data_IF_314543534042
#
_entry.id   IF_314543534042
#
_cell.length_a   1.000
_cell.length_b   1.000
_cell.length_c   1.000
_cell.angle_alpha   90.00
_cell.angle_beta   90.00
_cell.angle_gamma   90.00
#
_symmetry.space_group_name_H-M   'P 1'
#
loop_
_entity.id
_entity.type
_entity.pdbx_description
1 polymer ?
#
# COMPACT_ATOMS: atom_id res chain seq x y z
N UNK A 1 -13.73 -9.53 -10.04
CA UNK A 1 -12.77 -8.89 -8.54
C UNK A 1 -13.24 -7.15 -8.81
N UNK A 2 -12.52 -6.03 -8.07
CA UNK A 2 -12.74 -4.71 -7.95
C UNK A 2 -12.31 -4.31 -8.06
N UNK A 3 -10.69 -4.46 -8.66
CA UNK A 3 -9.43 -3.60 -9.14
C UNK A 3 -8.57 -3.51 -8.31
N UNK A 4 -8.77 -3.56 -7.03
CA UNK A 4 -7.72 -2.98 -6.21
C UNK A 4 -6.41 -3.50 -6.20
N UNK A 5 -5.54 -2.59 -6.18
CA UNK A 5 -3.62 -3.27 -6.05
C UNK A 5 -3.55 -4.15 -4.33
N UNK A 6 -4.39 -5.22 -4.31
CA UNK A 6 -3.86 -6.06 -3.22
C UNK A 6 -4.32 -7.53 -3.43
N UNK A 7 -3.43 -8.34 -3.18
CA UNK A 7 -3.76 -9.67 -3.55
C UNK A 7 -3.32 -10.50 -1.92
N UNK A 8 -3.75 -11.75 -1.97
CA UNK A 8 -3.75 -12.09 -0.87
C UNK A 8 -3.07 -13.76 -0.99
N UNK A 9 -2.13 -13.59 -0.34
CA UNK A 9 -1.03 -14.63 -0.54
C UNK A 9 -1.65 -16.17 0.85
N UNK A 10 -1.81 -17.24 0.89
CA UNK A 10 -1.85 -18.00 1.78
C UNK A 10 -0.09 -19.14 2.46
N UNK A 11 -0.01 -19.43 3.41
CA UNK A 11 0.85 -20.21 3.78
C UNK A 11 -0.05 -21.04 4.68
N UNK A 12 -0.76 -22.43 4.69
CA UNK A 12 -1.24 -22.70 5.51
C UNK A 12 -2.34 -21.76 6.45
N UNK A 13 -2.54 -21.69 7.77
CA UNK A 13 -2.96 -20.51 8.01
C UNK A 13 -2.61 -18.98 8.76
N UNK A 14 -1.44 -19.00 7.98
CA UNK A 14 -0.77 -17.75 7.39
C UNK A 14 -1.25 -16.88 6.30
N UNK A 15 -1.98 -16.04 6.45
CA UNK A 15 -1.79 -15.23 5.18
C UNK A 15 -1.25 -14.22 4.68
N UNK A 16 -0.84 -13.42 3.74
CA UNK A 16 -0.22 -12.30 3.51
C UNK A 16 -0.80 -11.16 2.27
N UNK A 17 -1.14 -10.03 2.86
CA UNK A 17 -1.46 -8.81 2.12
C UNK A 17 0.06 -8.96 1.25
N UNK A 18 -0.24 -8.79 -0.40
CA UNK A 18 0.56 -8.11 -1.13
C UNK A 18 0.31 -7.14 -1.91
N UNK A 19 1.23 -6.42 -2.26
CA UNK A 19 0.38 -4.86 -2.80
C UNK A 19 1.34 -5.49 -4.48
N UNK A 20 0.23 -4.68 -5.60
CA UNK A 20 0.84 -5.40 -6.98
C UNK A 20 0.83 -4.32 -7.75
N UNK A 21 0.84 -3.19 -7.10
CA UNK A 21 1.52 -1.52 -7.21
C UNK A 21 2.28 -0.99 -6.49
N UNK A 22 3.40 -0.49 -7.10
CA UNK A 22 4.25 0.62 -5.84
C UNK A 22 3.59 1.76 -5.17
N UNK A 23 3.84 1.83 -3.88
CA UNK A 23 3.04 2.78 -2.98
C UNK A 23 3.52 3.02 -2.11
N UNK A 24 3.57 4.65 -1.49
CA UNK A 24 4.03 5.39 -0.03
C UNK A 24 3.17 5.11 0.60
N UNK A 25 2.05 4.67 0.86
CA UNK A 25 0.91 4.82 1.74
C UNK A 25 0.25 3.25 2.01
N UNK A 26 0.84 2.50 1.39
CA UNK A 26 0.17 1.06 1.89
C UNK A 26 0.10 0.96 3.26
N UNK A 27 1.04 1.29 4.26
CA UNK A 27 1.18 1.63 5.78
C UNK A 27 -0.43 2.05 6.13
N UNK A 28 -0.79 2.65 5.55
CA UNK A 28 -2.17 3.33 6.40
C UNK A 28 -3.33 2.63 5.67
N UNK A 29 -3.48 1.54 4.89
CA UNK A 29 -4.20 0.40 4.88
C UNK A 29 -4.70 -0.17 6.20
N UNK A 30 -3.52 -0.27 7.20
CA UNK A 30 -3.88 -1.30 7.99
C UNK A 30 -5.09 -0.32 9.50
N UNK A 31 -5.00 1.27 9.24
CA UNK A 31 -5.92 2.06 10.09
C UNK A 31 -7.75 1.63 9.21
N UNK A 32 -7.40 1.59 7.92
CA UNK A 32 -8.60 1.31 7.12
C UNK A 32 -9.28 -0.28 7.44
N UNK A 33 -8.57 -0.74 7.51
CA UNK A 33 -8.98 -2.95 7.96
C UNK A 33 -8.86 -2.16 9.28
N UNK A 34 -8.14 -1.73 10.07
CA UNK A 34 -8.89 -1.18 11.96
C UNK A 34 -10.62 -0.91 11.78
N UNK A 35 -10.61 0.38 10.83
CA UNK A 35 -12.21 0.72 11.37
C UNK A 35 -12.96 -0.31 10.38
N UNK A 36 -13.23 -0.83 9.42
CA UNK A 36 -13.77 -1.91 8.98
C UNK A 36 -13.87 -3.47 9.79
N UNK A 37 -13.03 -3.24 11.00
CA UNK A 37 -12.93 -4.23 12.18
C UNK A 37 -12.57 -5.41 12.09
N UNK A 38 -11.36 -5.24 11.39
CA UNK A 38 -9.71 -6.28 11.09
C UNK A 38 -8.86 -5.78 12.13
N UNK A 39 -8.49 -6.58 13.06
CA UNK A 39 -7.48 -5.86 13.82
C UNK A 39 -6.24 -6.77 13.20
N UNK A 40 -5.19 -6.36 12.82
CA UNK A 40 -4.04 -6.92 12.26
C UNK A 40 -2.76 -7.02 13.62
N UNK A 41 -1.87 -7.63 13.49
CA UNK A 41 -0.59 -7.78 14.52
C UNK A 41 0.24 -6.08 13.52
N UNK A 42 0.01 -5.65 14.73
CA UNK A 42 0.84 -4.01 14.29
C UNK A 42 2.19 -4.45 14.40
N UNK A 43 2.62 -4.78 13.68
CA UNK A 43 4.09 -5.15 12.87
C UNK A 43 3.80 -5.63 11.32
N UNK A 44 4.79 -5.16 10.53
CA UNK A 44 4.93 -5.21 9.46
C UNK A 44 3.40 -5.10 8.25
N UNK A 45 3.74 -5.09 7.17
CA UNK A 45 2.31 -4.63 5.65
C UNK A 45 1.09 -5.25 5.98
N UNK A 46 0.76 -6.57 6.40
CA UNK A 46 -0.60 -6.62 6.36
C UNK A 46 -0.25 -8.44 6.87
N UNK A 47 0.04 -8.81 7.90
CA UNK A 47 -0.14 -10.14 8.01
C UNK A 47 -1.23 -11.07 8.68
N UNK A 48 -1.81 -11.67 8.43
CA UNK A 48 -3.28 -12.57 8.74
C UNK A 48 -3.17 -13.80 9.42
N UNK A 49 -3.40 -14.09 10.75
CA UNK A 49 -2.87 -15.44 11.49
C UNK A 49 -4.59 -15.65 11.66
N UNK A 50 -4.94 -16.85 11.08
CA UNK A 50 -5.67 -17.64 11.40
C UNK A 50 -5.99 -18.60 12.74
N UNK A 51 -6.82 -18.84 13.38
CA UNK A 51 -7.34 -20.42 14.35
C UNK A 51 -7.83 -21.56 13.04
N UNK A 52 -7.70 -22.62 13.34
CA UNK A 52 -7.71 -23.83 12.37
C UNK A 52 -9.23 -23.67 12.95
N UNK A 53 -9.96 -22.92 13.46
CA UNK A 53 -11.56 -23.21 13.36
C UNK A 53 -12.54 -22.34 12.58
N UNK A 54 -11.65 -21.57 11.83
CA UNK A 54 -12.05 -20.38 11.25
C UNK A 54 -12.87 -21.33 9.84
N UNK A 55 -14.46 -20.98 9.73
CA UNK A 55 -15.29 -21.06 8.71
C UNK A 55 -15.44 -20.38 7.95
N UNK A 56 -16.09 -21.09 6.42
CA UNK A 56 -16.36 -20.60 5.85
C UNK A 56 -17.48 -19.01 5.62
N UNK A 57 -18.31 -18.55 6.66
CA UNK A 57 -18.51 -17.79 6.96
C UNK A 57 -17.55 -16.43 7.54
N UNK A 58 -16.82 -16.78 8.60
CA UNK A 58 -15.90 -16.30 8.65
C UNK A 58 -14.49 -15.14 7.31
N UNK A 59 -14.24 -16.06 6.19
CA UNK A 59 -13.74 -15.96 5.73
C UNK A 59 -14.59 -14.89 4.33
N UNK A 60 -15.72 -15.10 4.21
CA UNK A 60 -16.43 -14.38 3.66
C UNK A 60 -17.02 -12.81 4.10
N UNK A 61 -17.22 -12.72 5.42
CA UNK A 61 -17.06 -12.01 6.47
C UNK A 61 -15.68 -10.62 6.73
N UNK A 62 -14.72 -11.76 6.72
CA UNK A 62 -13.02 -10.87 6.37
C UNK A 62 -13.13 -10.55 4.96
N UNK A 63 -13.58 -11.48 3.70
CA UNK A 63 -13.63 -10.36 2.44
C UNK A 63 -14.62 -9.18 2.53
N UNK A 64 -15.83 -9.13 2.94
CA UNK A 64 -16.27 -7.76 3.20
C UNK A 64 -16.04 -6.56 3.86
N UNK A 65 -14.77 -7.14 4.76
CA UNK A 65 -14.21 -5.97 5.48
C UNK A 65 -13.05 -5.41 4.76
N UNK A 66 -12.57 -6.10 4.04
CA UNK A 66 -11.37 -5.97 3.40
C UNK A 66 -11.55 -5.23 2.05
N UNK A 67 -12.89 -5.31 1.27
CA UNK A 67 -13.76 -4.44 -0.19
C UNK A 67 -14.00 -3.21 0.99
N UNK A 68 -14.54 -3.28 1.72
CA UNK A 68 -14.78 -2.15 2.48
C UNK A 68 -13.54 -1.10 2.78
N UNK A 69 -12.78 -1.96 3.14
CA UNK A 69 -11.17 -1.02 3.81
C UNK A 69 -10.67 -0.30 2.64
N UNK A 70 -10.66 -0.98 1.34
CA UNK A 70 -10.22 -0.67 0.05
C UNK A 70 -10.92 -0.18 -0.27
N UNK A 71 -12.22 0.40 -0.32
CA UNK A 71 -13.38 1.30 -0.96
C UNK A 71 -12.71 2.93 -0.22
N UNK A 72 -12.95 2.65 1.24
CA UNK A 72 -12.58 3.82 1.66
C UNK A 72 -11.02 4.45 1.64
N UNK A 73 -10.27 3.25 1.68
CA UNK A 73 -8.71 4.44 0.70
C UNK A 73 -8.55 4.82 -0.21
N UNK A 74 -9.80 3.84 -1.13
CA UNK A 74 -9.63 4.54 -2.48
C UNK A 74 -10.22 6.15 -2.79
N UNK A 75 -11.44 5.45 -2.10
CA UNK A 75 -11.98 7.57 -1.41
C UNK A 75 -11.48 8.36 -1.13
N UNK A 76 -10.73 7.85 0.04
CA UNK A 76 -9.37 9.10 0.09
C UNK A 76 -8.00 9.34 -0.37
N UNK A 77 -8.08 8.50 -1.87
CA UNK A 77 -7.53 8.86 -2.86
C UNK A 77 -5.64 8.26 -2.38
N UNK A 78 -6.07 7.27 -1.65
CA UNK A 78 -4.36 6.45 -0.81
C UNK A 78 -3.70 5.75 -1.78
N UNK A 79 -4.40 5.37 -2.83
CA UNK A 79 -3.86 4.10 -3.72
C UNK A 79 -3.35 4.89 -4.95
N UNK A 80 -3.64 6.06 -5.44
CA UNK A 80 -2.66 6.85 -6.58
C UNK A 80 -1.08 6.89 -6.03
N UNK A 81 -0.56 6.33 -7.21
CA UNK A 81 1.11 6.82 -7.17
C UNK A 81 1.55 8.20 -6.70
N UNK A 82 2.41 8.40 -6.24
CA UNK A 82 2.43 9.68 -5.90
C UNK A 82 3.14 10.00 -7.11
N UNK A 83 2.77 11.83 -7.85
CA UNK A 83 3.15 12.50 -8.79
C UNK A 83 4.32 13.28 -8.73
N UNK A 84 5.47 11.83 -8.85
CA UNK A 84 6.86 12.61 -8.53
C UNK A 84 7.24 13.13 -10.09
N UNK A 85 7.88 13.99 -10.53
CA UNK A 85 8.24 14.52 -11.52
C UNK A 85 9.19 14.43 -11.37
N UNK A 86 10.15 13.37 -11.25
CA UNK A 86 11.84 13.60 -10.64
C UNK A 86 12.30 13.60 -11.73
N UNK A 87 12.04 13.72 -13.21
CA UNK A 87 12.82 13.71 -14.37
C UNK A 87 13.30 15.13 -14.61
N UNK A 88 12.36 16.05 -14.07
CA UNK A 88 12.23 17.38 -14.39
C UNK A 88 12.93 18.21 -13.08
N UNK A 89 13.18 17.59 -12.55
CA UNK A 89 14.19 18.68 -10.80
C UNK A 89 15.29 18.05 -11.06
N UNK A 90 15.78 16.55 -11.79
CA UNK A 90 17.00 15.90 -11.77
C UNK A 90 17.54 16.54 -13.34
N UNK A 91 17.31 16.77 -14.03
CA UNK A 91 17.61 17.60 -15.44
C UNK A 91 17.73 19.32 -14.61
N UNK A 92 17.18 19.62 -13.74
CA UNK A 92 17.35 21.30 -13.68
C UNK A 92 18.70 21.17 -12.27
N UNK A 93 18.83 20.02 -11.31
CA UNK A 93 19.96 19.94 -11.12
C UNK A 93 21.31 19.89 -11.22
N UNK A 94 21.29 18.15 -12.50
CA UNK A 94 22.57 18.27 -13.45
C UNK A 94 22.94 19.59 -14.07
N UNK A 95 22.15 19.96 -14.78
CA UNK A 95 21.80 21.15 -15.79
C UNK A 95 22.72 22.38 -14.43
N UNK A 96 21.99 22.94 -13.45
CA UNK A 96 22.44 23.50 -12.27
C UNK A 96 24.06 23.28 -12.07
N UNK A 97 23.91 22.13 -11.83
CA UNK A 97 25.77 21.51 -10.65
C UNK A 97 26.54 21.78 -12.89
N UNK A 98 25.66 21.50 -13.39
CA UNK A 98 27.15 21.78 -14.69
C UNK A 98 27.52 23.16 -14.89
N UNK A 99 26.11 23.96 -15.32
CA UNK A 99 26.65 24.96 -15.47
C UNK A 99 27.47 26.09 -14.26
N UNK A 100 27.43 25.89 -12.92
CA UNK A 100 27.89 26.43 -11.84
C UNK A 100 29.57 25.86 -11.79
N UNK A 101 29.89 24.41 -11.89
CA UNK A 101 31.15 24.06 -12.71
C UNK A 101 31.76 24.73 -14.18
N UNK A 102 31.15 24.94 -15.24
CA UNK A 102 31.59 25.68 -15.84
C UNK A 102 31.82 26.91 -15.78
N UNK A 103 31.04 27.97 -14.71
CA UNK A 103 31.47 29.16 -14.12
C UNK A 103 32.64 29.64 -13.64
N UNK A 104 32.85 28.10 -12.81
CA UNK A 104 33.87 28.22 -11.68
C UNK A 104 34.00 29.32 -10.36
N UNK A 105 32.65 28.79 -9.93
CA UNK A 105 31.69 29.22 -9.10
C UNK A 105 32.20 28.78 -7.57
N UNK A 106 33.38 27.95 -7.40
CA UNK A 106 33.46 27.13 -6.09
C UNK A 106 33.36 27.95 -4.84
#
# INVERSE_FOLDING_TARGET
EKGYPIQLTSWYSVWSILYSNPGRYHWLFQYYLKDAGVNLSWVGSGRLLFSLEWQKADYDRLLERLLTACEEMQKGGWWETPVANIKSKLGMEIGGALFKNILGLS
#
